data_IF_179072818454
#
_entry.id   IF_179072818454
#
_cell.length_a   1.000
_cell.length_b   1.000
_cell.length_c   1.000
_cell.angle_alpha   90.00
_cell.angle_beta   90.00
_cell.angle_gamma   90.00
#
_symmetry.space_group_name_H-M   'P 1'
#
loop_
_entity.id
_entity.type
_entity.pdbx_description
1 polymer ?
#
# COMPACT_ATOMS: atom_id res chain seq x y z
N UNK A 1 10.23 3.79 -10.36
CA UNK A 1 10.91 2.42 -9.65
C UNK A 1 10.67 2.67 -8.34
N UNK A 2 10.24 2.43 -7.24
CA UNK A 2 10.52 2.48 -5.84
C UNK A 2 11.94 2.16 -5.42
N UNK A 3 12.52 1.44 -5.66
CA UNK A 3 13.37 0.74 -5.10
C UNK A 3 14.57 1.47 -4.36
N UNK A 4 14.63 3.24 -4.68
CA UNK A 4 15.89 3.90 -3.86
C UNK A 4 14.60 4.11 -2.58
N UNK A 5 13.24 4.22 -2.72
CA UNK A 5 12.62 4.07 -1.39
C UNK A 5 12.33 3.09 -0.43
N UNK A 6 13.34 1.79 -0.65
CA UNK A 6 13.34 0.88 0.50
C UNK A 6 15.07 1.14 0.64
N UNK A 7 16.37 2.25 0.31
CA UNK A 7 17.17 1.88 0.88
C UNK A 7 17.44 2.52 1.96
N UNK A 8 18.20 3.22 2.43
CA UNK A 8 18.59 3.77 3.85
C UNK A 8 19.78 5.46 3.63
N UNK A 9 18.71 6.24 1.81
CA UNK A 9 19.36 6.78 1.27
C UNK A 9 19.01 7.89 0.67
N UNK A 10 17.17 7.92 0.58
CA UNK A 10 16.59 8.45 -0.27
C UNK A 10 16.25 10.29 0.07
N UNK A 11 16.69 10.96 -0.56
CA UNK A 11 16.33 12.36 -0.04
C UNK A 11 15.12 12.73 0.14
N UNK A 12 14.07 11.90 -0.44
CA UNK A 12 12.48 12.11 -0.19
C UNK A 12 12.48 12.17 1.42
N UNK A 13 12.84 11.70 2.33
CA UNK A 13 12.76 11.80 3.57
C UNK A 13 11.44 10.29 3.42
N UNK A 14 10.68 9.63 2.52
CA UNK A 14 10.34 8.35 2.43
C UNK A 14 10.80 7.72 3.40
N UNK A 15 10.60 6.63 4.21
CA UNK A 15 11.03 5.56 4.69
C UNK A 15 10.37 4.34 4.49
N UNK A 16 10.91 3.28 4.29
CA UNK A 16 10.34 2.17 4.14
C UNK A 16 8.97 1.67 5.00
N UNK A 17 9.18 1.45 6.00
CA UNK A 17 8.14 2.04 7.18
C UNK A 17 6.63 2.59 6.95
N UNK A 18 7.61 3.69 6.16
CA UNK A 18 5.95 4.52 5.53
C UNK A 18 5.65 3.79 4.40
N UNK A 19 6.64 3.66 3.25
CA UNK A 19 6.17 2.85 2.16
C UNK A 19 5.31 1.83 2.49
N UNK A 20 5.75 0.80 3.13
CA UNK A 20 4.76 -0.72 3.50
C UNK A 20 4.11 -0.12 4.17
N UNK A 21 3.47 0.97 5.29
CA UNK A 21 2.44 1.03 5.87
C UNK A 21 1.09 1.65 4.78
N UNK A 22 1.83 2.49 4.11
CA UNK A 22 1.42 2.76 2.80
C UNK A 22 0.47 2.23 2.03
N UNK A 23 1.24 0.73 1.34
CA UNK A 23 0.39 -0.18 0.37
C UNK A 23 -0.09 -0.75 1.53
N UNK A 24 -0.32 -1.38 2.88
CA UNK A 24 -1.04 -2.04 3.66
C UNK A 24 -1.91 -1.05 3.53
N UNK A 25 -2.70 0.18 3.68
CA UNK A 25 -3.28 1.30 4.18
C UNK A 25 -4.18 1.17 2.52
N UNK A 26 -4.04 0.57 1.39
CA UNK A 26 -4.67 0.97 0.39
C UNK A 26 -6.05 -0.38 0.16
N UNK A 27 -6.98 0.36 -0.31
CA UNK A 27 -8.21 -0.86 -0.52
C UNK A 27 -8.06 -1.91 -1.35
N UNK A 28 -6.77 -1.57 -1.85
CA UNK A 28 -6.90 -3.52 -2.66
C UNK A 28 -5.74 -4.27 -1.76
N UNK A 29 -5.04 -3.64 -1.13
CA UNK A 29 -4.20 -4.56 -0.17
C UNK A 29 -4.28 -6.19 0.05
N UNK A 30 -5.58 -6.61 -0.07
CA UNK A 30 -5.98 -8.34 -0.39
C UNK A 30 -5.42 -8.90 -1.51
N UNK A 31 -5.10 -8.09 -2.53
CA UNK A 31 -4.77 -8.65 -3.62
C UNK A 31 -2.77 -8.65 -3.68
N UNK A 32 -2.65 -8.26 -3.26
CA UNK A 32 -0.81 -8.09 -2.93
C UNK A 32 -0.06 -8.20 -1.55
N UNK A 33 -0.98 -8.13 -0.97
CA UNK A 33 -0.28 -8.09 0.41
C UNK A 33 -0.72 -9.43 0.92
N UNK A 34 -0.07 -10.39 1.58
CA UNK A 34 -0.34 -11.53 2.32
C UNK A 34 -1.14 -10.87 3.76
N UNK A 35 -1.96 -11.92 4.26
CA UNK A 35 -2.79 -10.96 5.26
C UNK A 35 -2.04 -11.18 6.94
N UNK A 36 -1.34 -11.92 7.11
CA UNK A 36 -0.91 -12.09 8.60
C UNK A 36 0.30 -11.13 8.73
N UNK A 37 0.53 -10.52 7.54
CA UNK A 37 1.39 -9.22 7.72
C UNK A 37 0.79 -7.76 7.78
N UNK A 38 -0.22 -7.94 7.01
CA UNK A 38 -0.74 -6.39 7.13
C UNK A 38 -0.93 -5.72 8.58
N UNK A 39 -0.90 -6.25 9.72
CA UNK A 39 -1.54 -5.52 11.25
C UNK A 39 -0.17 -4.94 11.73
N UNK A 40 1.11 -5.28 11.38
CA UNK A 40 2.86 -5.44 11.31
C UNK A 40 2.89 -4.23 10.53
N UNK A 41 2.63 -4.23 9.12
CA UNK A 41 3.34 -3.25 8.17
C UNK A 41 2.19 -2.09 8.47
N UNK A 42 1.23 -2.23 8.94
CA UNK A 42 0.17 -0.76 9.30
C UNK A 42 1.02 -0.25 10.37
N UNK A 43 1.59 -0.93 11.37
CA UNK A 43 2.29 -0.51 12.62
C UNK A 43 3.64 0.22 12.09
N UNK A 44 4.11 -0.18 10.95
CA UNK A 44 5.32 0.37 10.44
C UNK A 44 6.38 -0.49 10.77
N UNK A 45 5.93 -1.70 11.50
CA UNK A 45 7.15 -3.08 11.77
C UNK A 45 7.54 -3.44 10.16
N UNK A 46 8.84 -3.76 9.99
CA UNK A 46 9.65 -4.22 9.25
C UNK A 46 10.54 -5.62 9.84
N UNK A 47 10.32 -5.64 10.57
CA UNK A 47 10.86 -6.84 11.23
C UNK A 47 11.12 -8.32 10.27
N UNK A 48 9.80 -8.51 9.40
CA UNK A 48 9.77 -9.03 8.50
C UNK A 48 11.39 -9.52 7.68
N UNK A 49 11.73 -8.42 7.61
CA UNK A 49 13.36 -8.02 6.38
C UNK A 49 14.03 -9.18 7.28
N UNK A 50 14.54 -9.50 8.10
CA UNK A 50 15.46 -9.99 8.79
C UNK A 50 15.03 -11.36 8.52
N UNK A 51 14.20 -11.83 8.14
CA UNK A 51 14.11 -13.67 7.58
C UNK A 51 13.43 -13.55 6.12
N UNK A 52 14.07 -13.72 5.43
CA UNK A 52 14.15 -14.37 3.97
C UNK A 52 13.19 -15.26 3.49
N UNK A 53 12.39 -16.02 4.88
CA UNK A 53 11.14 -16.72 4.53
C UNK A 53 9.85 -15.62 4.59
N UNK A 54 9.99 -14.75 5.03
CA UNK A 54 9.06 -13.70 5.50
C UNK A 54 8.52 -12.92 4.34
N UNK A 55 7.70 -13.19 3.31
CA UNK A 55 7.44 -12.61 2.02
C UNK A 55 6.03 -11.93 1.75
N UNK A 56 6.23 -10.89 2.67
CA UNK A 56 4.78 -10.09 2.62
C UNK A 56 3.98 -9.84 1.29
N UNK A 57 4.49 -9.45 0.04
CA UNK A 57 4.17 -8.78 -0.84
C UNK A 57 3.98 -10.09 -2.24
N UNK A 58 2.55 -10.45 -2.59
CA UNK A 58 2.46 -11.31 -3.86
C UNK A 58 2.00 -10.64 -4.96
N UNK A 59 2.33 -11.05 -6.43
CA UNK A 59 1.74 -10.92 -7.19
C UNK A 59 0.56 -11.07 -7.40
N UNK A 60 -0.80 -10.11 -7.98
CA UNK A 60 -2.20 -10.67 -7.33
C UNK A 60 -2.30 -11.99 -8.85
N UNK A 61 -1.42 -12.06 -9.65
CA UNK A 61 -1.91 -13.06 -11.14
C UNK A 61 -1.17 -14.36 -10.84
N UNK A 62 -0.09 -14.64 -10.39
CA UNK A 62 0.85 -15.74 -10.13
C UNK A 62 1.35 -16.30 -8.92
N UNK A 63 0.47 -15.19 -7.74
CA UNK A 63 0.33 -15.76 -6.46
C UNK A 63 2.32 -16.04 -6.15
N UNK A 64 3.31 -15.29 -6.70
CA UNK A 64 4.65 -15.45 -6.20
C UNK A 64 4.73 -14.45 -5.10
N UNK A 65 5.42 -14.70 -4.43
CA UNK A 65 5.60 -13.86 -2.89
C UNK A 65 6.87 -13.43 -2.68
N UNK A 66 7.27 -11.98 -2.40
CA UNK A 66 8.22 -11.07 -2.77
C UNK A 66 8.85 -10.55 -1.19
N UNK A 67 9.87 -10.71 -1.06
CA UNK A 67 10.54 -9.33 0.31
C UNK A 67 9.94 -8.19 0.41
N UNK A 68 9.80 -7.58 -1.36
CA UNK A 68 9.77 -5.94 -1.29
C UNK A 68 8.65 -5.86 -1.99
N UNK A 69 8.35 -4.53 -1.51
CA UNK A 69 7.38 -3.73 -2.98
C UNK A 69 8.27 -3.60 -4.36
N UNK A 70 9.15 -3.06 -3.79
CA UNK A 70 9.91 -3.54 -5.53
C UNK A 70 9.85 -4.45 -5.82
N UNK A 71 10.56 -5.59 -5.42
CA UNK A 71 10.61 -6.67 -5.94
C UNK A 71 9.38 -7.10 -6.66
N UNK A 72 8.47 -7.52 -5.98
CA UNK A 72 7.30 -7.32 -6.95
C UNK A 72 6.85 -6.40 -7.72
N UNK A 73 6.97 -5.13 -7.53
CA UNK A 73 7.20 -4.35 -9.05
C UNK A 73 7.83 -4.64 -10.30
N UNK A 74 8.96 -5.07 -9.78
CA UNK A 74 10.23 -5.61 -10.97
C UNK A 74 9.19 -7.00 -11.40
N UNK A 75 9.05 -7.62 -10.93
CA UNK A 75 8.65 -8.59 -11.53
C UNK A 75 7.28 -8.54 -12.51
N UNK A 76 6.41 -7.51 -12.13
CA UNK A 76 5.30 -7.28 -12.89
C UNK A 76 5.87 -6.45 -14.18
N UNK A 77 6.95 -5.74 -13.91
CA UNK A 77 7.60 -4.90 -15.10
C UNK A 77 8.14 -5.67 -16.46
N UNK A 78 8.49 -6.81 -15.62
CA UNK A 78 9.01 -8.20 -16.44
C UNK A 78 8.05 -8.36 -17.26
N UNK A 79 7.31 -9.10 -18.68
CA UNK A 79 6.49 -9.59 -19.18
C UNK A 79 6.12 -11.30 -18.45
N UNK A 80 7.57 -11.80 -17.84
CA UNK A 80 7.21 -13.12 -17.42
C UNK A 80 5.96 -13.54 -16.82
N UNK A 81 5.24 -12.89 -15.92
CA UNK A 81 4.00 -13.47 -15.30
C UNK A 81 2.63 -12.91 -16.30
N UNK A 82 3.02 -11.70 -17.15
CA UNK A 82 2.20 -11.03 -17.89
C UNK A 82 0.96 -10.31 -16.98
N UNK A 83 1.41 -9.95 -15.40
CA UNK A 83 0.58 -8.67 -14.70
C UNK A 83 1.45 -7.78 -15.33
N UNK A 84 0.46 -6.63 -16.02
CA UNK A 84 0.68 -5.80 -16.11
C UNK A 84 1.03 -4.46 -14.68
N UNK A 85 1.41 -3.39 -15.30
CA UNK A 85 1.60 -2.43 -14.11
C UNK A 85 0.52 -1.52 -14.33
N UNK A 86 -0.08 -1.00 -15.53
CA UNK A 86 -1.50 -0.90 -15.54
C UNK A 86 -2.10 -1.36 -15.84
N UNK A 87 -2.32 -3.34 -14.89
CA UNK A 87 -3.68 -3.84 -14.58
C UNK A 87 -3.72 -3.69 -13.70
N UNK A 88 -5.38 -3.91 -12.84
CA UNK A 88 -6.32 -4.47 -12.17
C UNK A 88 -5.57 -3.68 -10.93
N UNK A 89 -5.36 -4.23 -10.06
CA UNK A 89 -5.18 -4.03 -8.59
C UNK A 89 -3.61 -3.29 -8.42
N UNK A 90 -2.77 -3.86 -9.22
CA UNK A 90 -1.26 -2.74 -9.47
C UNK A 90 -1.60 -1.57 -9.64
N UNK A 91 -2.41 -1.19 -10.91
CA UNK A 91 -2.78 0.50 -11.27
C UNK A 91 -3.40 1.06 -9.64
N UNK A 92 -3.88 0.49 -9.38
CA UNK A 92 -4.90 1.30 -8.14
C UNK A 92 -3.27 1.28 -7.19
N UNK A 93 -2.67 0.64 -6.91
CA UNK A 93 -1.45 0.44 -5.74
C UNK A 93 -0.93 1.38 -5.85
N UNK A 94 -0.32 1.77 -7.31
CA UNK A 94 0.41 2.28 -8.15
C UNK A 94 0.39 4.15 -8.02
N UNK A 95 -1.04 4.20 -8.38
CA UNK A 95 -1.47 4.92 -8.31
C UNK A 95 -1.91 6.23 -6.94
N UNK A 96 -2.33 5.15 -5.41
CA UNK A 96 -2.37 5.11 -4.78
C UNK A 96 -1.04 5.93 -4.02
N UNK A 97 -0.03 4.88 -3.95
CA UNK A 97 1.29 5.57 -3.53
C UNK A 97 1.70 6.66 -3.86
N UNK A 98 1.86 7.36 -5.24
CA UNK A 98 1.66 8.11 -6.10
C UNK A 98 1.41 9.27 -5.21
N UNK A 99 -0.13 9.23 -5.43
CA UNK A 99 -1.30 10.52 -3.67
C UNK A 99 -0.69 10.34 -3.03
N UNK A 100 -0.12 9.76 -1.99
CA UNK A 100 0.06 9.78 -0.76
C UNK A 100 1.43 9.91 -0.90
N UNK A 101 2.32 9.73 -0.91
CA UNK A 101 3.44 9.95 -0.93
C UNK A 101 4.15 11.17 -1.35
N UNK A 102 3.72 11.25 -2.62
CA UNK A 102 4.30 12.91 -3.37
C UNK A 102 3.27 13.95 -3.07
N UNK A 103 2.02 14.00 -2.12
CA UNK A 103 1.17 15.03 -1.94
C UNK A 103 1.96 15.86 -0.31
N UNK A 104 2.24 14.45 0.52
CA UNK A 104 3.04 14.90 1.70
C UNK A 104 4.37 15.85 1.20
N UNK A 105 4.93 15.29 0.11
CA UNK A 105 6.56 15.89 0.35
C UNK A 105 5.96 17.68 0.00
N UNK A 106 4.55 18.19 -0.59
CA UNK A 106 4.24 18.91 -1.02
C UNK A 106 3.72 20.94 0.13
N UNK A 107 3.15 19.44 1.82
CA UNK A 107 2.94 20.02 2.90
C UNK A 107 3.33 18.89 3.98
N UNK A 108 4.15 19.89 4.90
CA UNK A 108 5.02 19.22 6.18
C UNK A 108 4.20 19.00 6.92
N UNK A 109 3.85 17.34 7.65
CA UNK A 109 3.08 16.92 9.06
C UNK A 109 1.18 17.83 9.24
N UNK A 110 0.97 16.84 8.47
CA UNK A 110 -0.52 17.13 8.40
C UNK A 110 -1.12 15.52 7.69
N UNK A 111 -0.82 14.62 8.55
CA UNK A 111 -1.54 12.89 7.81
C UNK A 111 -3.01 13.18 8.42
N UNK A 112 -3.77 13.00 7.32
CA UNK A 112 -4.92 13.26 7.52
C UNK A 112 -5.47 11.75 8.09
N UNK A 113 -5.69 11.99 9.41
CA UNK A 113 -6.32 10.96 9.77
C UNK A 113 -7.65 10.03 9.44
N UNK A 114 -7.58 9.21 8.53
CA UNK A 114 -8.51 8.22 8.15
C UNK A 114 -8.56 6.68 9.46
N UNK A 115 -8.85 6.98 10.45
CA UNK A 115 -9.54 6.82 11.00
C UNK A 115 -10.80 5.96 10.75
N UNK A 116 -10.63 4.42 10.49
CA UNK A 116 -11.74 3.95 9.86
C UNK A 116 -12.84 3.35 10.59
N UNK A 117 -13.27 4.42 11.55
CA UNK A 117 -14.47 4.16 11.84
C UNK A 117 -15.17 5.17 11.87
N UNK A 118 -15.51 6.18 10.87
CA UNK A 118 -16.74 6.87 10.26
C UNK A 118 -17.36 6.25 9.04
N UNK A 119 -17.26 5.04 8.51
CA UNK A 119 -17.89 4.57 7.30
C UNK A 119 -19.56 4.20 7.45
N UNK A 120 -19.93 4.19 8.73
CA UNK A 120 -20.96 3.47 8.48
C UNK A 120 -21.99 4.65 9.27
N UNK A 121 -21.72 6.00 9.32
CA UNK A 121 -22.77 7.07 9.87
C UNK A 121 -23.34 8.39 8.69
N UNK A 122 -22.76 8.00 7.67
CA UNK A 122 -22.90 9.10 6.59
C UNK A 122 -24.24 8.44 5.64
N UNK A 123 -24.72 7.64 5.92
CA UNK A 123 -26.04 7.09 4.70
C UNK A 123 -27.24 7.01 5.56
N UNK A 124 -27.46 7.07 6.80
CA UNK A 124 -28.60 7.32 7.83
C UNK A 124 -29.41 8.45 7.82
N UNK A 125 -28.53 9.87 8.01
CA UNK A 125 -29.44 10.85 8.21
C UNK A 125 -30.10 11.21 6.73
N UNK A 126 -29.88 11.31 5.61
CA UNK A 126 -30.55 11.50 4.32
C UNK A 126 -32.06 10.79 4.48
N UNK A 127 -32.63 9.93 4.80
CA UNK A 127 -33.92 9.20 4.38
C UNK A 127 -35.19 9.29 5.56
N UNK A 128 -34.54 10.61 6.93
CA UNK A 128 -35.85 10.44 7.90
C UNK A 128 -35.89 12.19 8.13
N UNK A 129 -36.18 13.23 6.68
CA UNK A 129 -36.56 14.69 6.64
C UNK A 129 -37.46 14.52 5.23
N UNK A 130 -38.25 13.26 4.70
CA UNK A 130 -39.41 13.26 3.76
C UNK A 130 -40.42 12.64 4.28
N UNK A 131 -40.80 12.67 5.91
CA UNK A 131 -41.74 11.93 6.23
C UNK A 131 -42.46 12.51 7.40
N UNK A 132 -42.03 13.71 8.22
CA UNK A 132 -42.99 14.77 9.04
C UNK A 132 -42.55 15.86 8.11
#
# INVERSE_FOLDING_TARGET
MIIHLEGKGCPSGISIEELNRSAAMCFQWKKYLDKPFRQSLLAGDDSYRSDPEHRPFKCPRCEECFPLLSSMFMHIWSPSCGQGLNGGPIKKLKRWLWKRLHWRKQHGEGGVNLDMQGATQAFQVMALHAAF
#
